data_IF_969526377371
#
_entry.id   IF_969526377371
#
_cell.length_a   1.000
_cell.length_b   1.000
_cell.length_c   1.000
_cell.angle_alpha   90.00
_cell.angle_beta   90.00
_cell.angle_gamma   90.00
#
_symmetry.space_group_name_H-M   'P 1'
#
loop_
_entity.id
_entity.type
_entity.pdbx_description
1 polymer ?
#
# COMPACT_ATOMS: atom_id res chain seq x y z
N UNK A 1 -22.91 24.26 -7.16
CA UNK A 1 -21.77 24.10 -6.24
C UNK A 1 -21.01 22.53 -6.60
N UNK A 2 -21.40 21.58 -7.27
CA UNK A 2 -21.92 20.23 -7.38
C UNK A 2 -20.50 19.76 -8.27
N UNK A 3 -20.21 20.61 -9.10
CA UNK A 3 -19.42 19.76 -10.59
C UNK A 3 -17.83 19.94 -9.68
N UNK A 4 -17.07 21.00 -9.28
CA UNK A 4 -16.26 20.84 -8.07
C UNK A 4 -16.07 19.72 -7.12
N UNK A 5 -16.93 19.63 -6.43
CA UNK A 5 -16.65 17.99 -5.39
C UNK A 5 -16.43 17.39 -6.37
N UNK A 6 -17.03 16.43 -7.37
CA UNK A 6 -17.67 15.43 -7.91
C UNK A 6 -15.69 15.10 -8.57
N UNK A 7 -15.25 16.13 -9.08
CA UNK A 7 -13.67 15.91 -9.97
C UNK A 7 -12.90 15.75 -8.98
N UNK A 8 -13.07 16.54 -7.58
CA UNK A 8 -12.02 16.30 -6.58
C UNK A 8 -12.17 14.61 -5.82
N UNK A 9 -13.28 14.35 -5.81
CA UNK A 9 -13.52 12.82 -5.41
C UNK A 9 -12.88 11.84 -6.38
N UNK A 10 -13.21 12.09 -7.49
CA UNK A 10 -12.55 11.01 -8.58
C UNK A 10 -11.13 10.96 -8.74
N UNK A 11 -10.61 12.64 -8.86
CA UNK A 11 -9.31 12.46 -8.40
C UNK A 11 -8.48 11.78 -7.44
N UNK A 12 -9.27 12.09 -5.97
CA UNK A 12 -8.84 11.27 -4.64
C UNK A 12 -9.03 9.79 -5.08
N UNK A 13 -9.68 9.32 -5.92
CA UNK A 13 -10.16 7.70 -6.02
C UNK A 13 -9.59 7.09 -6.70
N UNK A 14 -8.91 8.36 -7.59
CA UNK A 14 -7.82 7.53 -8.65
C UNK A 14 -6.34 7.34 -8.20
N UNK A 15 -6.47 8.34 -7.35
CA UNK A 15 -5.07 8.45 -6.42
C UNK A 15 -5.05 7.20 -5.57
N UNK A 16 -6.02 7.09 -5.04
CA UNK A 16 -5.93 5.55 -3.92
C UNK A 16 -5.60 4.30 -4.86
N UNK A 17 -6.37 4.73 -6.01
CA UNK A 17 -6.28 2.82 -6.77
C UNK A 17 -4.66 3.02 -6.58
N UNK A 18 -4.09 4.20 -7.65
CA UNK A 18 -2.93 4.17 -8.28
C UNK A 18 -1.95 4.03 -7.12
N UNK A 19 -1.67 4.40 -6.01
CA UNK A 19 -1.07 4.19 -4.83
C UNK A 19 -0.90 2.56 -4.45
N UNK A 20 -2.76 2.08 -4.71
CA UNK A 20 -2.92 0.60 -3.93
C UNK A 20 -1.63 -0.13 -5.25
N UNK A 21 -1.93 0.13 -5.86
CA UNK A 21 -1.15 -0.45 -7.55
C UNK A 21 0.64 -0.47 -7.21
N UNK A 22 0.64 0.81 -7.09
CA UNK A 22 2.32 1.30 -7.20
C UNK A 22 2.77 0.61 -5.50
N UNK A 23 1.62 0.59 -4.85
CA UNK A 23 2.44 -0.12 -3.24
C UNK A 23 2.43 -1.54 -3.30
N UNK A 24 1.23 -2.58 -4.02
CA UNK A 24 1.37 -3.75 -3.88
C UNK A 24 2.59 -4.08 -5.38
N UNK A 25 3.29 -3.28 -6.53
CA UNK A 25 4.03 -3.30 -7.90
C UNK A 25 5.33 -3.72 -6.38
N UNK A 26 5.93 -2.59 -5.19
CA UNK A 26 6.77 -2.55 -4.62
C UNK A 26 7.43 -3.95 -3.75
N UNK A 27 5.74 -3.82 -3.28
CA UNK A 27 5.97 -5.28 -2.00
C UNK A 27 6.39 -6.48 -2.56
N UNK A 28 5.57 -7.05 -3.98
CA UNK A 28 6.32 -7.76 -4.69
C UNK A 28 7.46 -7.77 -5.30
N UNK A 29 8.05 -7.12 -5.69
CA UNK A 29 9.34 -6.50 -6.41
C UNK A 29 10.40 -7.38 -5.14
N UNK A 30 10.05 -6.90 -3.98
CA UNK A 30 10.68 -7.04 -2.48
C UNK A 30 10.30 -7.78 -1.50
N UNK A 31 9.53 -8.53 -2.08
CA UNK A 31 9.19 -9.92 -1.23
C UNK A 31 9.80 -11.09 -2.57
N UNK A 32 9.80 -10.73 -3.86
CA UNK A 32 10.45 -11.60 -4.65
C UNK A 32 12.47 -11.07 -4.38
N UNK A 33 12.59 -10.35 -4.28
CA UNK A 33 13.73 -10.06 -3.76
C UNK A 33 14.19 -10.78 -2.52
N UNK A 34 13.31 -10.90 -1.43
CA UNK A 34 13.63 -11.35 -0.18
C UNK A 34 13.51 -12.79 -0.41
N UNK A 35 12.77 -13.61 -1.05
CA UNK A 35 12.72 -15.29 -1.34
C UNK A 35 13.82 -15.63 -2.16
N UNK A 36 14.07 -14.80 -3.51
CA UNK A 36 15.75 -15.08 -4.22
C UNK A 36 16.63 -14.89 -3.33
N UNK A 37 17.17 -13.93 -2.52
CA UNK A 37 18.65 -13.82 -1.76
C UNK A 37 18.14 -15.39 -0.66
N UNK A 38 16.81 -15.68 -0.08
CA UNK A 38 16.88 -16.45 0.58
C UNK A 38 17.37 -17.74 0.05
N UNK A 39 17.08 -17.44 -1.08
CA UNK A 39 16.80 -19.13 -2.08
C UNK A 39 18.56 -19.35 -2.54
N UNK A 40 18.87 -18.32 -2.60
CA UNK A 40 20.63 -18.45 -3.51
C UNK A 40 20.85 -18.48 -2.23
N UNK A 41 21.23 -18.07 -1.10
CA UNK A 41 21.80 -18.11 0.06
C UNK A 41 21.81 -19.19 0.97
N UNK A 42 20.39 -19.95 0.55
CA UNK A 42 19.98 -21.17 1.62
C UNK A 42 21.14 -22.41 1.82
N UNK A 43 21.71 -22.51 3.12
CA UNK A 43 22.95 -23.48 3.39
C UNK A 43 24.05 -22.72 3.82
N UNK A 44 23.74 -21.10 3.05
CA UNK A 44 25.06 -20.28 3.68
C UNK A 44 25.13 -19.43 4.67
N UNK A 45 25.33 -19.70 5.55
CA UNK A 45 25.18 -19.46 7.48
C UNK A 45 25.42 -18.29 7.65
N UNK A 46 25.05 -17.15 6.50
CA UNK A 46 25.14 -15.57 7.02
C UNK A 46 24.95 -14.65 6.02
N UNK A 47 24.34 -15.23 4.67
CA UNK A 47 24.27 -14.49 3.31
C UNK A 47 23.10 -13.91 3.13
N UNK A 48 21.46 -14.36 3.24
CA UNK A 48 20.04 -13.84 3.08
C UNK A 48 19.59 -12.68 3.50
N UNK A 49 20.15 -11.72 4.07
CA UNK A 49 19.52 -10.64 4.59
C UNK A 49 19.02 -9.70 3.59
N UNK A 50 18.17 -8.98 3.81
CA UNK A 50 17.65 -7.72 2.47
C UNK A 50 17.97 -6.47 4.15
N UNK A 51 18.82 -5.75 3.30
CA UNK A 51 18.87 -4.30 4.19
C UNK A 51 17.78 -3.59 3.41
N UNK A 52 16.85 -3.05 4.61
CA UNK A 52 16.02 -2.10 4.28
C UNK A 52 15.95 -0.52 5.25
N UNK A 53 16.07 0.42 4.56
CA UNK A 53 16.05 1.63 5.23
C UNK A 53 14.92 2.19 6.02
N UNK A 54 15.32 2.78 7.40
CA UNK A 54 14.66 2.97 8.28
C UNK A 54 13.50 3.82 7.89
N UNK A 55 14.08 5.06 7.31
CA UNK A 55 13.13 6.01 6.55
C UNK A 55 12.47 5.95 5.59
N UNK A 56 12.84 4.86 4.52
CA UNK A 56 12.13 4.68 3.60
C UNK A 56 10.46 3.87 3.72
N UNK A 57 11.31 3.08 4.96
CA UNK A 57 9.55 2.01 5.63
C UNK A 57 8.96 3.38 6.38
N UNK A 58 9.44 3.81 7.42
CA UNK A 58 8.40 5.18 7.89
C UNK A 58 7.77 6.41 6.73
N UNK A 59 8.44 6.24 5.51
CA UNK A 59 7.73 7.10 4.62
C UNK A 59 6.80 6.21 3.77
N UNK A 60 6.91 4.98 3.99
CA UNK A 60 6.00 4.04 3.14
C UNK A 60 4.74 3.69 3.73
N UNK A 61 5.09 3.83 5.43
CA UNK A 61 4.07 3.71 6.29
C UNK A 61 3.14 4.99 6.18
N UNK A 62 3.36 6.14 6.28
CA UNK A 62 2.87 7.75 6.79
C UNK A 62 2.10 7.72 5.27
N UNK A 63 2.72 7.32 3.95
CA UNK A 63 2.33 8.03 2.60
C UNK A 63 1.19 6.95 2.49
N UNK A 64 1.21 5.37 2.52
CA UNK A 64 -0.17 4.35 2.89
C UNK A 64 -1.19 4.79 3.97
N UNK A 65 -0.90 5.20 5.07
CA UNK A 65 -1.97 5.37 5.96
C UNK A 65 -2.34 6.65 5.95
N UNK A 66 -2.16 8.08 5.06
CA UNK A 66 -2.57 9.09 4.51
C UNK A 66 -3.31 8.78 3.49
N UNK A 67 -3.15 8.26 2.32
CA UNK A 67 -4.33 7.87 0.76
C UNK A 67 -4.99 6.59 1.86
N UNK A 68 -4.98 5.52 2.66
CA UNK A 68 -6.16 5.21 2.90
C UNK A 68 -7.16 5.86 3.96
N UNK A 69 -6.48 6.89 4.90
CA UNK A 69 -7.12 7.75 5.29
C UNK A 69 -7.99 8.45 4.11
N UNK A 70 -7.62 9.13 3.15
CA UNK A 70 -8.17 9.86 2.31
C UNK A 70 -9.37 8.79 1.69
N UNK A 71 -8.98 7.80 1.58
CA UNK A 71 -9.55 6.92 0.78
C UNK A 71 -11.06 6.56 1.84
N UNK A 72 -10.89 6.71 2.53
CA UNK A 72 -12.20 5.97 3.87
C UNK A 72 -12.96 7.17 3.93
N UNK A 73 -12.05 8.31 4.39
CA UNK A 73 -13.31 9.85 3.65
C UNK A 73 -14.01 9.47 3.00
N UNK A 74 -13.47 9.78 1.39
CA UNK A 74 -14.00 9.61 0.13
C UNK A 74 -15.35 8.49 0.08
N UNK A 75 -14.93 7.35 0.56
CA UNK A 75 -16.01 6.15 0.56
C UNK A 75 -17.28 6.68 1.46
N UNK A 76 -17.57 7.85 2.62
CA UNK A 76 -18.37 7.97 3.76
C UNK A 76 -18.53 9.34 3.53
N UNK A 77 -18.55 9.82 2.13
CA UNK A 77 -19.32 10.97 1.67
C UNK A 77 -21.20 11.27 1.20
N UNK A 78 -21.79 11.83 1.84
CA UNK A 78 -22.91 11.68 1.26
C UNK A 78 -23.37 12.03 0.05
N UNK A 79 -23.63 11.17 -0.90
CA UNK A 79 -23.97 11.32 -2.40
C UNK A 79 -24.86 10.08 -3.09
N UNK A 80 -25.77 10.31 -3.63
CA UNK A 80 -26.85 9.78 -3.87
C UNK A 80 -27.13 9.30 -5.37
N UNK A 81 -26.07 9.50 -6.00
CA UNK A 81 -25.65 9.27 -7.67
C UNK A 81 -25.15 7.48 -7.50
N UNK A 82 -25.77 6.69 -8.08
CA UNK A 82 -25.37 5.94 -8.93
C UNK A 82 -23.85 5.38 -9.53
N UNK A 83 -23.26 6.56 -10.17
CA UNK A 83 -21.75 6.44 -10.43
C UNK A 83 -20.77 7.16 -9.11
N UNK A 84 -21.49 7.54 -8.05
CA UNK A 84 -20.68 7.66 -6.77
C UNK A 84 -20.75 6.61 -6.11
N UNK A 85 -21.60 5.56 -5.87
CA UNK A 85 -21.49 4.52 -5.43
C UNK A 85 -20.79 3.68 -5.69
N UNK A 86 -19.96 3.24 -7.10
CA UNK A 86 -19.01 2.30 -7.63
C UNK A 86 -17.63 3.47 -7.37
N UNK A 87 -17.58 4.46 -7.20
CA UNK A 87 -16.31 4.92 -7.18
C UNK A 87 -16.46 4.97 -5.41
N UNK A 88 -17.24 4.72 -4.51
CA UNK A 88 -16.99 4.85 -2.73
C UNK A 88 -16.66 3.00 -2.94
N UNK A 89 -17.06 2.24 -3.67
CA UNK A 89 -16.57 1.04 -3.50
C UNK A 89 -15.28 0.76 -4.08
N UNK A 90 -14.82 1.40 -5.19
CA UNK A 90 -13.28 1.15 -5.37
C UNK A 90 -12.58 2.00 -4.37
N UNK A 91 -12.79 3.31 -3.82
CA UNK A 91 -12.12 3.98 -2.78
C UNK A 91 -11.69 3.25 -1.68
N UNK A 92 -12.78 2.16 -1.19
CA UNK A 92 -12.76 1.33 0.23
C UNK A 92 -12.04 0.26 -0.52
N UNK A 93 -12.37 -0.62 -0.94
CA UNK A 93 -11.41 -1.47 -1.92
C UNK A 93 -9.75 -1.12 -1.89
N UNK A 94 -9.31 -0.17 -2.82
CA UNK A 94 -8.02 0.42 -2.29
C UNK A 94 -7.73 0.67 -0.96
N UNK A 95 -8.66 1.35 0.09
CA UNK A 95 -8.31 1.53 1.14
C UNK A 95 -7.66 0.36 1.78
N UNK A 96 -8.70 -1.00 1.75
CA UNK A 96 -8.54 -2.10 2.30
C UNK A 96 -7.16 -2.73 1.83
N UNK A 97 -7.06 -2.47 0.41
CA UNK A 97 -5.47 -3.08 -0.32
C UNK A 97 -4.68 -2.49 0.50
N UNK A 98 -4.63 -0.68 0.42
CA UNK A 98 -3.13 -0.25 1.23
C UNK A 98 -3.05 -0.74 2.61
N UNK A 99 -4.30 -1.32 3.51
CA UNK A 99 -3.81 -1.69 4.96
C UNK A 99 -3.71 -3.28 4.40
N UNK A 100 -4.05 -3.89 4.11
CA UNK A 100 -3.93 -5.69 4.10
C UNK A 100 -2.25 -5.61 3.54
N UNK A 101 -1.76 -4.47 2.16
CA UNK A 101 -0.44 -4.47 2.05
C UNK A 101 0.48 -4.25 3.13
N UNK A 102 0.48 -3.52 4.14
CA UNK A 102 0.92 -2.99 5.08
C UNK A 102 1.03 -3.63 5.97
N UNK A 103 0.19 -4.43 6.49
CA UNK A 103 0.28 -5.92 7.58
C UNK A 103 0.80 -7.07 6.73
N UNK A 104 0.58 -7.21 5.41
CA UNK A 104 1.95 -8.30 4.82
C UNK A 104 2.96 -7.88 4.98
N UNK A 105 3.75 -6.41 4.65
CA UNK A 105 5.03 -5.74 4.73
C UNK A 105 5.46 -6.09 6.05
N UNK A 106 4.43 -5.98 7.27
CA UNK A 106 4.93 -6.25 8.76
C UNK A 106 5.10 -7.11 9.03
N UNK A 107 4.36 -8.16 8.34
CA UNK A 107 4.88 -9.80 8.94
C UNK A 107 6.53 -10.48 7.99
N UNK A 108 6.46 -9.19 7.09
CA UNK A 108 8.17 -9.27 6.24
C UNK A 108 9.05 -8.87 7.08
N UNK A 109 8.69 -7.89 7.40
CA UNK A 109 9.90 -7.28 7.91
C UNK A 109 9.92 -8.00 9.61
N UNK A 110 8.76 -8.45 10.03
CA UNK A 110 9.70 -9.05 11.65
C UNK A 110 9.98 -10.56 11.26
N UNK A 111 10.28 -11.12 10.17
CA UNK A 111 10.99 -11.95 9.73
C UNK A 111 12.44 -11.72 10.13
N UNK A 112 13.21 -12.99 10.32
CA UNK A 112 15.00 -12.94 10.76
C UNK A 112 15.23 -12.75 8.90
N UNK A 113 14.92 -12.56 8.10
CA UNK A 113 14.89 -12.27 6.87
C UNK A 113 15.62 -10.69 6.30
N UNK A 114 15.16 -9.86 7.49
CA UNK A 114 15.37 -8.35 7.07
C UNK A 114 15.86 -7.78 8.35
N UNK A 115 16.95 -6.77 7.98
CA UNK A 115 17.75 -6.04 8.74
C UNK A 115 17.76 -4.85 8.02
N UNK A 116 17.50 -4.13 9.29
CA UNK A 116 17.27 -2.29 9.40
C UNK A 116 18.58 -1.86 9.75
N UNK A 117 19.08 -1.04 8.63
CA UNK A 117 20.27 -0.21 8.77
C UNK A 117 19.63 1.29 8.44
#
# INVERSE_FOLDING_TARGET
MGKRTRSVELIGTLLVVTAAFVQWAVLLEQTWAVIWAWYKFYGYGGGGHITVGKDTQLLFYMLSSLTAFIGLIISRLPNNDATSCIQKRLSRIGSFALVTGMLFWTTILMSPLVVFR
#
